data_IF_584415624383
#
_entry.id   IF_584415624383
#
_cell.length_a   1.000
_cell.length_b   1.000
_cell.length_c   1.000
_cell.angle_alpha   90.00
_cell.angle_beta   90.00
_cell.angle_gamma   90.00
#
_symmetry.space_group_name_H-M   'P 1'
#
loop_
_entity.id
_entity.type
_entity.pdbx_description
1 polymer ?
#
# COMPACT_ATOMS: atom_id res chain seq x y z
N UNK A 1 -3.48 -19.62 -0.54
CA UNK A 1 -3.29 -18.36 0.73
C UNK A 1 -4.82 -17.46 0.78
N UNK A 2 -5.64 -17.57 1.42
CA UNK A 2 -7.16 -16.50 1.87
C UNK A 2 -6.65 -15.27 1.60
N UNK A 3 -6.56 -14.85 0.18
CA UNK A 3 -6.82 -13.11 -0.07
C UNK A 3 -7.79 -12.77 0.68
N UNK A 4 -7.87 -12.46 1.83
CA UNK A 4 -8.73 -11.62 2.81
C UNK A 4 -9.26 -10.57 1.57
N UNK A 5 -10.73 -10.37 1.34
CA UNK A 5 -11.45 -9.90 0.30
C UNK A 5 -11.05 -8.41 0.84
N UNK A 6 -10.13 -7.61 -0.40
CA UNK A 6 -9.80 -6.39 0.33
C UNK A 6 -10.23 -5.55 -0.79
N UNK A 7 -11.45 -4.74 -0.44
CA UNK A 7 -12.49 -3.63 -1.31
C UNK A 7 -11.80 -3.13 -1.65
N UNK A 8 -10.97 -2.35 -1.50
CA UNK A 8 -10.06 -1.37 -2.39
C UNK A 8 -9.95 -1.70 -3.98
N UNK A 9 -10.97 -0.76 -4.52
CA UNK A 9 -11.37 -0.44 -6.15
C UNK A 9 -9.57 -0.68 -6.96
N UNK A 10 -8.91 -0.62 -6.30
CA UNK A 10 -7.40 -0.82 -6.71
C UNK A 10 -7.22 -1.98 -7.28
N UNK A 11 -7.85 -3.26 -7.06
CA UNK A 11 -7.94 -4.66 -7.07
C UNK A 11 -8.15 -4.76 -8.59
N UNK A 12 -9.41 -3.83 -8.96
CA UNK A 12 -10.58 -3.69 -9.81
C UNK A 12 -10.18 -3.21 -10.98
N UNK A 13 -9.63 -2.04 -10.83
CA UNK A 13 -9.18 -0.79 -11.99
C UNK A 13 -8.00 -1.60 -12.67
N UNK A 14 -8.74 -1.07 -14.34
CA UNK A 14 -8.19 -1.22 -15.18
C UNK A 14 -6.24 -0.47 -15.15
N UNK A 15 -6.59 0.86 -14.58
CA UNK A 15 -5.65 1.56 -14.47
C UNK A 15 -5.05 1.99 -13.25
N UNK A 16 -4.05 1.71 -12.57
CA UNK A 16 -3.63 1.92 -10.94
C UNK A 16 -2.42 2.87 -10.77
N UNK A 17 -2.72 4.29 -10.46
CA UNK A 17 -1.53 4.86 -10.10
C UNK A 17 -0.55 4.21 -9.26
N UNK A 18 -0.93 3.46 -8.10
CA UNK A 18 -0.21 3.07 -6.86
C UNK A 18 0.45 1.62 -7.47
N UNK A 19 1.77 1.13 -6.61
CA UNK A 19 2.32 0.15 -6.42
C UNK A 19 1.60 -1.08 -5.85
N UNK A 20 1.21 -0.42 -4.60
CA UNK A 20 0.95 -1.32 -3.53
C UNK A 20 -0.38 -0.60 -3.42
N UNK A 21 -1.67 -1.54 -3.11
CA UNK A 21 -2.67 -1.37 -2.29
C UNK A 21 -2.57 -0.55 -0.52
N UNK A 22 -2.97 0.57 -0.28
CA UNK A 22 -3.14 1.24 0.35
C UNK A 22 -3.50 0.48 1.95
N UNK A 23 -5.14 -0.69 1.17
CA UNK A 23 -5.46 -1.04 2.38
C UNK A 23 -4.95 -2.64 2.69
N UNK A 24 -4.45 -3.57 1.96
CA UNK A 24 -4.07 -5.13 1.88
C UNK A 24 -2.76 -4.99 1.59
N UNK A 25 -1.70 -4.21 1.51
CA UNK A 25 -0.14 -4.35 1.26
C UNK A 25 -0.22 -4.96 -0.34
N UNK A 26 -0.62 -6.19 -1.28
CA UNK A 26 -0.88 -6.65 -2.01
C UNK A 26 -0.24 -5.25 -3.25
N UNK A 27 0.56 -6.26 -4.27
CA UNK A 27 0.85 -5.14 -5.14
C UNK A 27 -0.09 -5.24 -6.33
N UNK A 28 -0.41 -4.11 -6.85
CA UNK A 28 -1.89 -3.76 -7.49
C UNK A 28 -1.23 -3.36 -8.90
N UNK A 29 0.20 -2.94 -9.40
CA UNK A 29 0.99 -2.24 -9.85
C UNK A 29 2.38 -2.64 -10.26
N UNK A 30 3.07 -3.53 -10.88
CA UNK A 30 4.34 -3.77 -11.05
C UNK A 30 4.81 -3.26 -12.11
N UNK A 31 4.59 -2.31 -12.78
CA UNK A 31 5.28 -1.81 -13.66
C UNK A 31 5.72 -0.39 -13.05
N UNK A 32 5.14 0.28 -11.55
CA UNK A 32 5.69 1.42 -10.69
C UNK A 32 6.64 0.99 -10.28
N UNK A 33 8.02 1.82 -10.38
CA UNK A 33 8.97 1.27 -9.87
C UNK A 33 9.61 1.42 -8.28
N UNK A 34 9.44 0.73 -7.65
CA UNK A 34 9.52 0.74 -6.08
C UNK A 34 10.54 2.16 -5.49
N UNK A 35 9.79 3.17 -5.14
CA UNK A 35 10.53 4.06 -4.29
C UNK A 35 11.32 3.71 -2.47
N UNK A 36 12.36 4.26 -2.41
CA UNK A 36 13.35 4.23 -1.48
C UNK A 36 12.29 4.90 -0.55
N UNK A 37 11.35 4.29 0.63
CA UNK A 37 10.86 4.92 1.38
C UNK A 37 11.77 5.50 2.62
N UNK A 38 11.83 6.65 3.43
CA UNK A 38 12.31 7.01 4.63
C UNK A 38 11.36 6.79 5.74
N UNK A 39 11.84 6.51 7.29
CA UNK A 39 11.07 6.72 8.29
C UNK A 39 9.99 8.05 8.20
N UNK A 40 10.65 9.29 7.95
CA UNK A 40 10.07 10.44 7.52
C UNK A 40 8.74 10.30 7.15
N UNK A 41 9.05 9.78 5.68
CA UNK A 41 7.53 9.10 4.77
C UNK A 41 7.05 8.33 5.32
N UNK A 42 7.21 7.56 5.75
CA UNK A 42 6.21 6.53 6.64
C UNK A 42 5.45 6.81 7.69
N UNK A 43 5.88 7.69 8.72
CA UNK A 43 5.53 8.85 9.66
C UNK A 43 4.14 9.69 8.88
N UNK A 44 4.71 10.41 7.71
CA UNK A 44 3.26 11.36 7.34
C UNK A 44 2.46 10.10 6.91
N UNK A 45 2.54 8.90 5.98
CA UNK A 45 1.44 8.05 5.71
C UNK A 45 0.71 7.10 6.95
N UNK A 46 1.89 7.21 8.36
CA UNK A 46 0.95 6.88 9.58
C UNK A 46 -0.05 7.78 10.05
N UNK A 47 -0.10 9.22 9.64
CA UNK A 47 -0.95 10.12 9.74
C UNK A 47 -2.20 10.39 9.01
N UNK A 48 -2.02 9.73 7.76
CA UNK A 48 -2.94 9.68 7.25
C UNK A 48 -3.41 8.58 6.99
N UNK A 49 -3.78 7.37 8.31
CA UNK A 49 -4.32 6.43 8.50
C UNK A 49 -3.74 5.65 7.86
N UNK A 50 -2.86 5.47 7.21
CA UNK A 50 -2.59 4.44 5.72
C UNK A 50 -2.35 3.24 7.11
N UNK A 51 -2.39 1.76 6.61
CA UNK A 51 -2.31 0.94 7.50
C UNK A 51 -0.81 -0.10 6.43
N UNK A 52 -0.66 0.34 5.18
CA UNK A 52 0.53 0.02 4.36
C UNK A 52 0.79 1.20 3.71
N UNK A 53 2.16 1.46 2.91
CA UNK A 53 2.96 2.40 2.29
C UNK A 53 2.44 1.95 0.94
N UNK A 54 1.89 2.97 0.09
CA UNK A 54 1.57 2.70 -1.57
C UNK A 54 2.56 2.58 -2.28
N UNK A 55 4.01 3.35 -2.00
CA UNK A 55 4.73 3.31 -2.60
C UNK A 55 5.93 2.10 -2.89
N UNK A 56 5.78 1.70 -1.17
CA UNK A 56 7.11 0.47 -0.72
C UNK A 56 5.90 -0.72 -0.17
N UNK A 57 4.76 -0.95 0.34
CA UNK A 57 4.31 -1.92 0.46
C UNK A 57 4.26 -2.16 2.14
N UNK A 58 5.24 -1.43 2.70
CA UNK A 58 5.54 -1.83 4.19
C UNK A 58 4.44 -1.57 4.63
N UNK A 59 4.15 -2.60 6.07
CA UNK A 59 3.20 -2.09 7.01
C UNK A 59 3.51 -0.97 7.71
N UNK A 60 2.54 -0.01 8.15
CA UNK A 60 3.09 1.04 8.71
C UNK A 60 2.28 1.32 10.30
N UNK A 61 1.15 0.70 10.01
CA UNK A 61 0.77 0.34 11.75
C UNK A 61 0.60 -0.89 11.94
N UNK A 62 1.43 -1.20 13.01
CA UNK A 62 1.87 -2.57 13.78
C UNK A 62 0.56 -3.12 14.50
N UNK A 63 0.05 -3.91 14.37
CA UNK A 63 -1.64 -3.76 15.52
C UNK A 63 -0.27 -3.78 16.43
N UNK A 64 -0.56 -3.49 17.89
CA UNK A 64 -0.53 -3.73 19.27
C UNK A 64 -0.77 -4.74 19.63
#
# INVERSE_FOLDING_TARGET
>A
MLQKRCFNDNHGRAIVTVRFCASCGAVVNDRIALRRCTETRHAERRRDRSTHCVDCGVRLLQRG
#
